data_IF_099909613186
#
_entry.id   IF_099909613186
#
_cell.length_a   1.000
_cell.length_b   1.000
_cell.length_c   1.000
_cell.angle_alpha   90.00
_cell.angle_beta   90.00
_cell.angle_gamma   90.00
#
_symmetry.space_group_name_H-M   'P 1'
#
loop_
_entity.id
_entity.type
_entity.pdbx_description
1 polymer ?
#
# COMPACT_ATOMS: atom_id res chain seq x y z
N UNK A 1 3.50 -12.25 -12.00
CA UNK A 1 4.36 -11.70 -11.10
C UNK A 1 4.34 -10.50 -11.06
N UNK A 2 4.50 -9.51 -10.37
CA UNK A 2 4.96 -8.16 -10.52
C UNK A 2 6.33 -7.83 -10.12
N UNK A 3 7.15 -6.95 -11.15
CA UNK A 3 8.06 -7.24 -10.87
C UNK A 3 8.57 -5.74 -9.99
N UNK A 4 9.19 -5.83 -9.42
CA UNK A 4 9.92 -5.00 -8.44
C UNK A 4 10.83 -4.24 -8.46
N UNK A 5 11.70 -4.69 -9.52
CA UNK A 5 12.82 -3.86 -10.38
C UNK A 5 12.68 -2.93 -11.15
N UNK A 6 11.34 -3.41 -11.39
CA UNK A 6 10.62 -1.94 -12.99
C UNK A 6 10.22 -0.98 -11.65
N UNK A 7 9.32 -1.09 -10.65
CA UNK A 7 8.87 -0.09 -9.70
C UNK A 7 10.03 0.28 -8.52
N UNK A 8 11.25 -0.12 -8.81
CA UNK A 8 11.71 0.42 -7.44
C UNK A 8 12.66 1.75 -6.90
N UNK A 9 12.42 2.39 -8.58
CA UNK A 9 12.71 4.07 -8.39
C UNK A 9 11.37 4.50 -8.37
N UNK A 10 9.89 4.17 -8.33
CA UNK A 10 8.89 4.66 -7.70
C UNK A 10 8.83 4.31 -6.11
N UNK A 11 8.85 3.34 -5.82
CA UNK A 11 8.91 2.62 -4.35
C UNK A 11 10.15 4.21 -3.89
N UNK A 12 11.30 4.20 -4.07
CA UNK A 12 12.17 4.83 -3.69
C UNK A 12 11.80 6.52 -4.13
N UNK A 13 11.31 6.79 -4.60
CA UNK A 13 10.40 8.31 -4.58
C UNK A 13 9.10 8.24 -3.49
N UNK A 14 8.55 7.12 -3.51
CA UNK A 14 7.38 7.45 -2.71
C UNK A 14 8.03 7.20 -1.17
N UNK A 15 9.41 6.67 -0.87
CA UNK A 15 10.00 6.50 0.49
C UNK A 15 10.59 7.78 1.09
N UNK A 16 11.25 8.56 -0.09
CA UNK A 16 11.81 9.72 0.07
C UNK A 16 10.39 11.06 0.59
N UNK A 17 9.38 10.82 -0.23
CA UNK A 17 8.40 11.77 -0.06
C UNK A 17 7.78 11.81 1.17
N UNK A 18 7.87 10.39 1.70
CA UNK A 18 6.48 10.15 3.02
C UNK A 18 8.35 9.98 4.25
N UNK A 19 9.15 9.73 3.73
CA UNK A 19 10.31 10.07 4.98
C UNK A 19 10.12 8.60 5.72
N UNK A 20 10.13 7.45 4.55
CA UNK A 20 10.40 6.15 5.09
C UNK A 20 11.86 6.16 4.93
N UNK A 21 12.87 5.88 5.46
CA UNK A 21 14.30 5.82 5.09
C UNK A 21 14.81 4.97 5.16
N UNK A 22 13.97 3.75 5.67
CA UNK A 22 14.70 2.20 5.71
C UNK A 22 13.48 1.43 5.07
N UNK A 23 13.93 0.24 3.79
CA UNK A 23 13.32 -0.30 3.11
C UNK A 23 14.09 -1.82 3.40
N UNK A 24 13.17 -2.71 3.25
CA UNK A 24 13.66 -4.46 3.55
C UNK A 24 12.75 -5.00 2.75
N UNK A 25 13.72 -6.22 1.83
CA UNK A 25 13.18 -7.06 1.45
C UNK A 25 13.01 -8.45 2.13
N UNK A 26 12.08 -8.92 2.68
CA UNK A 26 11.61 -10.57 2.91
C UNK A 26 11.17 -11.56 1.89
N UNK A 27 11.10 -12.58 2.08
CA UNK A 27 10.51 -13.75 1.03
C UNK A 27 9.47 -13.73 0.82
N UNK A 28 8.97 -14.05 2.23
CA UNK A 28 7.70 -13.99 2.90
C UNK A 28 7.14 -13.22 3.36
N UNK A 29 6.33 -12.45 3.55
CA UNK A 29 5.61 -11.21 4.33
C UNK A 29 4.72 -11.27 5.11
N UNK A 30 4.20 -12.36 5.66
CA UNK A 30 3.24 -13.16 6.42
C UNK A 30 3.27 -13.30 7.37
N UNK A 31 4.73 -14.67 7.18
CA UNK A 31 5.42 -15.77 7.89
C UNK A 31 6.48 -14.34 9.05
N UNK A 32 6.73 -13.60 7.94
CA UNK A 32 7.90 -12.52 8.61
C UNK A 32 6.44 -11.67 9.74
N UNK A 33 5.62 -11.14 9.12
CA UNK A 33 4.81 -10.40 10.34
C UNK A 33 4.67 -11.29 11.50
N UNK A 34 4.49 -12.94 11.19
CA UNK A 34 4.09 -13.34 12.47
C UNK A 34 5.11 -13.91 13.67
N UNK A 35 6.46 -13.97 12.64
CA UNK A 35 7.57 -14.14 13.74
C UNK A 35 7.93 -12.61 14.67
N UNK A 36 7.25 -11.53 13.63
CA UNK A 36 7.20 -10.14 14.49
C UNK A 36 6.06 -9.98 15.69
N UNK A 37 5.51 -10.43 15.93
CA UNK A 37 4.01 -10.37 16.21
C UNK A 37 3.25 -9.30 15.57
N UNK A 38 3.31 -9.09 14.37
CA UNK A 38 2.60 -8.13 13.40
C UNK A 38 1.80 -9.00 13.11
N UNK A 39 0.34 -7.36 12.86
CA UNK A 39 -0.46 -8.06 11.88
C UNK A 39 -0.49 -7.06 10.83
N UNK A 40 -0.67 -7.87 9.39
CA UNK A 40 -0.57 -6.93 8.10
C UNK A 40 -1.89 -6.25 8.12
N UNK A 41 -2.15 -4.83 7.47
CA UNK A 41 -3.14 -4.28 7.85
C UNK A 41 -4.37 -4.74 6.59
N UNK A 42 -4.19 -5.92 5.69
CA UNK A 42 -4.98 -6.69 4.98
C UNK A 42 -3.97 -8.11 4.49
N UNK A 43 -5.00 -9.03 4.54
CA UNK A 43 -4.53 -10.76 4.75
C UNK A 43 -3.15 -10.59 3.36
N UNK A 44 -3.52 -9.88 2.23
CA UNK A 44 -2.36 -10.14 1.36
C UNK A 44 -1.58 -8.71 0.79
N UNK A 45 -1.56 -8.06 2.07
CA UNK A 45 -0.90 -7.21 1.41
C UNK A 45 0.34 -7.15 1.39
N UNK A 46 1.42 -6.84 0.63
CA UNK A 46 2.62 -7.28 0.01
C UNK A 46 3.81 -6.02 0.97
N UNK A 47 3.10 -5.24 1.51
CA UNK A 47 3.50 -4.44 2.37
C UNK A 47 3.66 -3.98 3.88
N UNK A 48 4.34 -3.77 4.80
CA UNK A 48 4.26 -3.18 6.17
C UNK A 48 5.17 -2.17 6.51
N UNK A 49 4.14 -0.72 7.10
CA UNK A 49 5.12 0.07 7.58
C UNK A 49 5.47 -0.43 9.22
N UNK A 50 6.58 -0.19 8.96
CA UNK A 50 7.09 -0.38 10.66
C UNK A 50 7.27 1.00 11.17
N UNK A 51 6.81 1.13 12.40
CA UNK A 51 7.41 2.46 12.64
C UNK A 51 8.33 2.19 14.29
N UNK A 52 9.29 2.39 14.41
CA UNK A 52 10.50 1.98 15.38
C UNK A 52 10.19 3.08 16.63
N UNK A 53 10.41 4.22 15.94
CA UNK A 53 9.85 5.39 16.43
C UNK A 53 10.08 6.41 15.74
N UNK A 54 9.27 7.78 16.56
CA UNK A 54 8.98 8.58 15.60
C UNK A 54 9.61 9.12 14.10
N UNK A 55 11.01 9.05 14.25
CA UNK A 55 11.95 9.42 12.74
C UNK A 55 12.33 7.85 12.31
N UNK A 56 11.66 6.75 12.96
CA UNK A 56 12.66 5.69 12.09
C UNK A 56 11.66 4.84 11.69
N UNK A 57 11.04 4.54 10.17
CA UNK A 57 10.11 4.01 9.66
C UNK A 57 10.86 3.09 8.46
N UNK A 58 10.37 1.60 9.04
CA UNK A 58 11.27 0.82 7.81
C UNK A 58 9.62 0.20 7.24
N UNK A 59 9.58 0.28 5.65
CA UNK A 59 8.83 -0.26 4.65
C UNK A 59 9.38 -1.70 4.74
N UNK A 60 9.04 -2.89 5.04
CA UNK A 60 8.72 -4.08 4.79
C UNK A 60 8.02 -4.73 3.53
N UNK A 61 9.02 -5.14 2.35
CA UNK A 61 8.45 -5.37 1.57
C UNK A 61 8.26 -7.12 0.96
N UNK A 62 7.51 -7.79 0.39
CA UNK A 62 7.60 -8.97 0.14
C UNK A 62 8.27 -8.89 -1.34
N UNK A 63 9.60 -9.73 -1.68
CA UNK A 63 10.81 -10.14 -2.70
C UNK A 63 9.98 -10.49 -4.34
N UNK A 64 9.20 -10.98 -3.57
CA UNK A 64 8.65 -11.50 -4.60
C UNK A 64 6.86 -11.37 -5.23
N UNK A 65 6.41 -10.29 -5.24
CA UNK A 65 4.79 -10.11 -5.29
C UNK A 65 4.27 -10.71 -6.36
N UNK A 66 2.90 -11.63 -6.10
CA UNK A 66 2.32 -12.39 -6.94
C UNK A 66 0.79 -11.29 -7.18
N UNK A 67 0.59 -11.23 -8.53
CA UNK A 67 -0.38 -10.41 -8.99
C UNK A 67 -1.51 -10.71 -7.92
N UNK A 68 -1.89 -11.58 -8.33
CA UNK A 68 -3.33 -12.03 -7.12
C UNK A 68 -3.04 -11.48 -5.58
N UNK A 69 -2.19 -10.94 -4.74
CA UNK A 69 -1.89 -10.46 -3.61
C UNK A 69 -2.39 -8.86 -3.76
N UNK A 70 -1.68 -8.91 -4.81
CA UNK A 70 -2.34 -7.36 -5.09
C UNK A 70 -4.18 -6.89 -5.49
N UNK A 71 -4.09 -7.86 -6.60
CA UNK A 71 -5.71 -8.21 -6.80
C UNK A 71 -6.40 -8.05 -5.67
N UNK A 72 -5.87 -8.98 -4.82
CA UNK A 72 -6.79 -8.81 -3.60
C UNK A 72 -7.58 -7.58 -3.05
N UNK A 73 -5.81 -7.36 -2.81
CA UNK A 73 -6.08 -5.73 -2.24
C UNK A 73 -7.22 -4.74 -2.38
N UNK A 74 -6.67 -4.43 -4.04
CA UNK A 74 -7.70 -4.03 -4.85
C UNK A 74 -9.01 -4.29 -4.70
N UNK A 75 -9.23 -5.67 -5.11
CA UNK A 75 -10.57 -6.29 -5.28
C UNK A 75 -11.04 -5.57 -3.92
N UNK A 76 -10.42 -6.07 -2.27
CA UNK A 76 -11.27 -5.17 -0.93
C UNK A 76 -11.33 -3.90 -0.78
N UNK A 77 -10.25 -3.57 -0.92
CA UNK A 77 -10.81 -1.67 -1.67
C UNK A 77 -12.18 -1.70 -2.49
N UNK A 78 -11.64 -2.13 -3.59
CA UNK A 78 -13.72 -2.18 -4.24
C UNK A 78 -14.59 -2.58 -3.63
N UNK A 79 -14.42 -3.45 -2.67
CA UNK A 79 -15.97 -3.73 -1.60
C UNK A 79 -16.36 -2.53 -0.47
N UNK A 80 -15.15 -1.88 -0.06
CA UNK A 80 -15.45 -0.67 0.89
C UNK A 80 -15.78 0.18 -0.18
N UNK A 81 -15.29 0.60 -1.21
CA UNK A 81 -15.64 2.00 -1.96
C UNK A 81 -16.79 1.77 -2.26
N UNK A 82 -17.42 0.58 -2.39
CA UNK A 82 -18.37 0.59 -3.49
C UNK A 82 -20.00 0.98 -1.89
N UNK A 83 -19.59 1.04 -0.57
CA UNK A 83 -20.38 1.45 0.62
C UNK A 83 -20.41 3.04 -0.32
N UNK A 84 -19.33 3.83 -0.66
CA UNK A 84 -19.18 5.33 -0.69
C UNK A 84 -19.87 5.51 -1.90
N UNK A 85 -19.03 4.65 -3.12
CA UNK A 85 -19.87 5.26 -4.81
C UNK A 85 -19.56 3.70 -5.29
N UNK A 86 -20.70 3.39 -5.65
CA UNK A 86 -20.66 2.33 -6.47
C UNK A 86 -20.71 2.25 -7.93
N UNK A 87 -20.31 3.59 -8.71
CA UNK A 87 -20.11 3.86 -9.96
C UNK A 87 -19.14 3.41 -10.59
N UNK A 88 -18.13 3.61 -9.93
CA UNK A 88 -16.64 3.96 -9.52
C UNK A 88 -15.77 2.48 -9.41
N UNK A 89 -14.90 1.64 -10.72
CA UNK A 89 -14.49 0.93 -10.79
C UNK A 89 -13.16 0.79 -10.45
N UNK A 90 -12.82 0.48 -9.08
CA UNK A 90 -12.03 0.58 -8.66
C UNK A 90 -10.60 -0.22 -9.40
N UNK A 91 -10.72 -1.46 -9.73
CA UNK A 91 -9.86 -2.43 -10.63
C UNK A 91 -9.37 -1.45 -11.93
N UNK A 92 -10.59 -0.71 -12.45
CA UNK A 92 -9.87 0.42 -13.74
C UNK A 92 -8.96 1.27 -13.26
N UNK A 93 -9.85 2.01 -12.21
CA UNK A 93 -8.97 3.30 -11.72
C UNK A 93 -7.38 3.06 -11.52
N UNK A 94 -7.38 1.88 -10.73
CA UNK A 94 -5.67 0.79 -10.81
C UNK A 94 -5.44 0.20 -11.56
N UNK A 95 -5.40 0.51 -12.81
CA UNK A 95 -5.38 -0.53 -13.89
C UNK A 95 -3.87 -0.78 -14.07
N UNK A 96 -2.87 -0.35 -13.56
CA UNK A 96 -1.24 -0.44 -13.57
C UNK A 96 -1.12 -0.99 -11.92
N UNK A 97 0.30 -1.86 -12.22
CA UNK A 97 1.15 -2.49 -11.34
C UNK A 97 1.05 -1.00 -10.47
N UNK A 98 1.86 -0.05 -10.98
CA UNK A 98 2.29 0.96 -10.34
C UNK A 98 1.64 1.53 -9.55
N UNK A 99 -0.13 1.61 -10.05
CA UNK A 99 -1.06 2.59 -9.02
C UNK A 99 -1.53 1.67 -8.08
N UNK A 100 -1.36 0.41 -8.38
CA UNK A 100 -1.60 -0.65 -7.30
C UNK A 100 -0.60 -0.70 -6.18
N UNK A 101 0.58 -0.57 -6.33
CA UNK A 101 1.91 -0.73 -5.71
C UNK A 101 2.29 0.24 -4.55
N UNK A 102 1.81 2.05 -5.36
CA UNK A 102 1.38 3.06 -4.76
C UNK A 102 0.19 3.30 -3.47
N UNK A 103 -0.59 2.24 -4.11
CA UNK A 103 -2.13 2.13 -3.48
C UNK A 103 -1.32 1.77 -2.19
N UNK A 104 -1.12 0.57 -2.22
CA UNK A 104 -0.66 -0.55 -1.05
C UNK A 104 0.90 0.17 -0.04
N UNK A 105 1.64 1.22 -0.92
CA UNK A 105 2.18 1.66 0.28
C UNK A 105 2.17 2.68 1.07
N UNK A 106 0.92 3.79 0.19
CA UNK A 106 0.09 4.56 0.85
C UNK A 106 -0.95 4.24 1.94
N UNK A 107 -1.36 2.86 1.61
CA UNK A 107 -2.36 2.37 2.64
C UNK A 107 -1.69 2.05 3.92
N UNK A 108 -0.40 1.81 3.89
CA UNK A 108 0.21 1.11 5.27
C UNK A 108 0.81 2.51 5.83
N UNK A 109 1.33 3.22 5.00
CA UNK A 109 1.55 5.05 5.69
C UNK A 109 0.22 5.24 6.17
N UNK A 110 -0.81 5.68 5.86
CA UNK A 110 -2.09 5.91 5.99
C UNK A 110 -2.34 5.22 7.38
N UNK A 111 -2.26 3.91 7.53
CA UNK A 111 -2.67 2.97 8.78
C UNK A 111 -1.79 3.11 10.07
N UNK A 112 -0.23 3.55 9.52
CA UNK A 112 0.67 3.72 10.80
C UNK A 112 0.87 4.97 11.29
N UNK A 113 0.68 6.22 10.56
CA UNK A 113 1.04 7.27 11.22
C UNK A 113 -0.16 8.44 10.70
N UNK A 114 -1.29 8.10 10.61
CA UNK A 114 -2.52 9.18 10.43
C UNK A 114 -3.40 8.12 11.01
N UNK A 115 -3.66 8.72 12.41
CA UNK A 115 -4.80 8.52 12.94
C UNK A 115 -5.50 8.72 12.50
N UNK A 116 -6.03 8.23 10.83
CA UNK A 116 -7.60 8.93 10.57
C UNK A 116 -8.39 8.23 11.00
N UNK A 117 -9.09 9.36 11.79
CA UNK A 117 -9.96 9.08 13.02
C UNK A 117 -11.52 8.15 12.38
N UNK A 118 -11.53 7.92 11.19
CA UNK A 118 -12.67 6.99 9.82
C UNK A 118 -12.57 5.90 10.07
N UNK A 119 -11.74 4.98 9.98
CA UNK A 119 -11.62 3.58 10.21
C UNK A 119 -11.32 3.45 8.81
N UNK A 120 -11.31 1.81 7.80
CA UNK A 120 -10.44 1.65 6.78
C UNK A 120 -11.24 2.35 5.27
N UNK A 121 -12.76 3.13 5.55
CA UNK A 121 -12.78 3.79 4.07
C UNK A 121 -12.05 5.22 4.02
N UNK A 122 -12.03 5.68 5.44
CA UNK A 122 -11.46 7.08 5.16
C UNK A 122 -9.67 6.99 5.26
N UNK A 123 -8.85 6.39 5.54
CA UNK A 123 -7.52 5.62 4.58
C UNK A 123 -7.67 5.52 3.18
N UNK A 124 -8.68 4.81 2.86
CA UNK A 124 -8.99 4.79 1.18
C UNK A 124 -8.98 5.81 0.58
N UNK A 125 -9.89 6.54 1.03
CA UNK A 125 -10.26 8.04 0.50
C UNK A 125 -8.78 8.97 0.37
N UNK A 126 -8.36 9.23 1.52
CA UNK A 126 -7.02 9.64 1.63
C UNK A 126 -5.44 9.09 1.00
N UNK A 127 -5.66 7.90 0.88
CA UNK A 127 -4.63 7.37 -0.42
C UNK A 127 -5.12 7.69 -1.95
N UNK A 128 -6.46 7.66 -2.20
CA UNK A 128 -7.13 7.97 -4.01
C UNK A 128 -6.49 9.32 -3.85
N UNK A 129 -7.21 10.59 -2.65
CA UNK A 129 -6.17 11.86 -2.77
C UNK A 129 -4.89 11.76 -3.31
N UNK A 130 -4.09 11.60 -2.91
CA UNK A 130 -2.78 11.45 -2.88
C UNK A 130 -2.38 10.86 -3.36
N UNK A 131 -2.61 9.65 -4.22
CA UNK A 131 -2.60 9.20 -5.81
C UNK A 131 -2.54 9.83 -6.58
N UNK A 132 -3.63 10.50 -6.78
CA UNK A 132 -4.28 11.76 -7.58
C UNK A 132 -2.92 12.87 -7.93
N UNK A 133 -2.71 13.36 -6.16
CA UNK A 133 -2.41 14.37 -6.01
C UNK A 133 -0.61 14.14 -6.56
N UNK A 134 -0.23 13.05 -6.20
CA UNK A 134 1.06 12.20 -7.14
C UNK A 134 1.38 12.36 -8.51
N UNK A 135 -0.06 12.23 -8.97
CA UNK A 135 -0.11 11.99 -10.83
C UNK A 135 -0.01 10.90 -10.87
N UNK A 136 0.30 9.95 -9.99
CA UNK A 136 -0.84 8.62 -10.03
C UNK A 136 -1.97 8.13 -11.22
N UNK A 137 -2.99 8.86 -11.04
CA UNK A 137 -4.17 9.08 -11.84
C UNK A 137 -4.49 10.24 -12.47
N UNK A 138 -3.61 10.83 -13.01
CA UNK A 138 -3.53 11.31 -14.55
C UNK A 138 -3.65 11.11 -15.39
N UNK A 139 -4.12 11.77 -16.66
CA UNK A 139 -4.22 11.13 -17.75
C UNK A 139 -3.60 10.10 -18.65
#
# INVERSE_FOLDING_TARGET
MVSLKKYKKDLEKLSLDYLVFNVKYVPDIMEWAAENNLSLGEPHLPMKLVVESENDMTMVIQSEIQEEMIADVIRNLGIRWSVKDNVTDMEKKLDTDRKRLGYCFLKEYARALQHVDGGELSEDEWVLEELEFLGYLGP
#
